data_IF_156376514492
#
_entry.id   IF_156376514492
#
_cell.length_a   1.000
_cell.length_b   1.000
_cell.length_c   1.000
_cell.angle_alpha   90.00
_cell.angle_beta   90.00
_cell.angle_gamma   90.00
#
_symmetry.space_group_name_H-M   'P 1'
#
loop_
_entity.id
_entity.type
_entity.pdbx_description
1 polymer ?
#
# COMPACT_ATOMS: atom_id res chain seq x y z
N UNK A 1 14.41 15.61 45.56
CA UNK A 1 13.70 14.79 45.28
C UNK A 1 14.13 14.03 43.64
N UNK A 2 14.90 13.70 43.50
CA UNK A 2 14.96 12.80 41.88
C UNK A 2 14.70 12.01 42.01
N UNK A 3 13.27 12.06 40.73
CA UNK A 3 12.80 10.41 40.37
C UNK A 3 13.48 9.82 39.25
N UNK A 4 14.20 8.99 39.38
CA UNK A 4 15.38 8.41 38.18
C UNK A 4 14.43 7.73 37.53
N UNK A 5 13.98 8.24 36.43
CA UNK A 5 13.24 7.57 35.26
C UNK A 5 13.69 6.24 35.04
N UNK A 6 12.49 5.72 34.71
CA UNK A 6 12.95 3.89 34.42
C UNK A 6 13.11 3.68 32.68
N UNK A 7 14.55 3.86 31.71
CA UNK A 7 14.17 3.88 30.58
C UNK A 7 13.55 2.47 30.07
N UNK A 8 12.52 2.11 29.41
CA UNK A 8 12.15 1.32 28.62
C UNK A 8 13.13 1.02 27.45
N UNK A 9 14.25 0.09 27.95
CA UNK A 9 14.62 -0.66 26.45
C UNK A 9 14.24 -1.54 26.11
N UNK A 10 13.95 -0.66 24.40
CA UNK A 10 13.28 -2.19 23.66
C UNK A 10 14.71 -1.92 22.76
N UNK A 11 14.70 -3.69 23.12
CA UNK A 11 15.90 -4.09 21.86
C UNK A 11 16.02 -3.30 20.35
N UNK A 12 17.46 -2.93 20.11
CA UNK A 12 17.08 -1.97 18.94
C UNK A 12 17.90 -3.45 18.33
N UNK A 13 17.71 -3.53 17.29
CA UNK A 13 18.00 -5.23 16.08
C UNK A 13 19.72 -5.01 15.94
N UNK A 14 20.49 -5.83 15.97
CA UNK A 14 21.56 -5.52 15.58
C UNK A 14 21.58 -5.37 13.90
N UNK A 15 22.44 -4.79 13.55
CA UNK A 15 22.84 -4.80 11.85
C UNK A 15 23.89 -5.77 11.50
N UNK A 16 23.39 -6.98 10.97
CA UNK A 16 24.43 -8.02 10.61
C UNK A 16 23.67 -9.36 10.35
N UNK A 17 22.76 -9.80 11.07
CA UNK A 17 22.13 -11.15 11.31
C UNK A 17 20.81 -11.64 10.11
N UNK A 18 21.54 -12.22 8.78
CA UNK A 18 20.88 -12.59 7.87
C UNK A 18 20.20 -14.32 8.46
N UNK A 19 18.85 -14.35 8.81
CA UNK A 19 18.60 -15.70 9.00
C UNK A 19 18.56 -16.13 8.12
N UNK A 20 19.30 -17.61 7.45
CA UNK A 20 19.25 -18.64 6.65
C UNK A 20 18.33 -18.82 6.71
N UNK A 21 17.14 -19.23 5.74
CA UNK A 21 15.93 -20.03 5.61
C UNK A 21 16.04 -21.71 5.53
N UNK A 22 15.61 -22.15 6.60
CA UNK A 22 15.47 -23.71 7.18
C UNK A 22 14.77 -24.59 5.70
N UNK A 23 15.19 -25.14 5.27
CA UNK A 23 14.40 -26.09 4.21
C UNK A 23 12.99 -26.80 4.85
N UNK A 24 11.95 -26.62 3.86
CA UNK A 24 11.11 -27.62 3.69
C UNK A 24 11.27 -28.87 3.40
N UNK A 25 11.18 -30.06 4.09
CA UNK A 25 10.92 -31.16 3.52
C UNK A 25 10.19 -31.93 4.15
N UNK A 26 8.53 -32.49 3.75
CA UNK A 26 7.98 -32.80 4.56
C UNK A 26 6.33 -33.04 3.90
N UNK A 27 6.84 -34.41 3.11
CA UNK A 27 5.12 -34.64 3.04
C UNK A 27 3.98 -35.04 3.44
N UNK A 28 3.04 -35.04 3.33
CA UNK A 28 1.67 -35.37 4.19
C UNK A 28 0.96 -36.55 3.56
N UNK A 29 0.77 -37.72 3.61
CA UNK A 29 -0.48 -38.60 3.07
C UNK A 29 -1.39 -38.43 3.89
N UNK A 30 -1.98 -38.91 2.74
CA UNK A 30 -3.54 -39.89 3.62
C UNK A 30 -4.31 -39.11 4.21
N UNK A 31 -5.65 -38.77 3.43
CA UNK A 31 -7.10 -38.52 3.73
C UNK A 31 -8.05 -39.61 2.61
N UNK A 32 -9.56 -40.07 4.00
CA UNK A 32 -9.89 -41.27 3.61
C UNK A 32 -10.97 -40.72 2.69
N UNK A 33 -11.32 -41.21 1.33
CA UNK A 33 -12.71 -40.87 0.46
C UNK A 33 -13.87 -40.67 0.98
N UNK A 34 -14.84 -39.42 1.23
CA UNK A 34 -16.09 -39.12 1.97
C UNK A 34 -17.00 -39.14 0.83
N UNK A 35 -18.28 -40.35 1.06
CA UNK A 35 -19.33 -40.62 0.32
C UNK A 35 -20.08 -39.36 -0.59
N UNK A 36 -20.45 -39.33 -2.04
CA UNK A 36 -21.15 -38.72 -2.06
C UNK A 36 -22.26 -38.74 -2.13
N UNK A 37 -22.89 -37.73 -1.41
CA UNK A 37 -24.71 -37.51 -1.48
C UNK A 37 -24.63 -36.46 -2.63
N UNK A 38 -25.57 -36.97 -3.36
CA UNK A 38 -26.19 -36.32 -4.44
C UNK A 38 -27.41 -35.94 -4.32
N UNK A 39 -27.40 -34.68 -3.45
CA UNK A 39 -28.23 -33.78 -3.75
C UNK A 39 -28.40 -33.20 -4.84
N UNK A 40 -29.30 -33.14 -5.99
CA UNK A 40 -29.59 -32.51 -6.87
C UNK A 40 -30.53 -31.55 -6.35
N UNK A 41 -30.16 -30.20 -6.55
CA UNK A 41 -31.17 -29.08 -5.88
C UNK A 41 -30.60 -28.11 -6.92
N UNK A 42 -32.36 -27.54 -7.63
CA UNK A 42 -32.30 -26.98 -8.25
C UNK A 42 -31.59 -25.78 -8.60
N UNK A 43 -31.61 -24.77 -9.95
CA UNK A 43 -31.01 -23.50 -9.77
C UNK A 43 -32.83 -22.47 -9.18
N UNK A 44 -32.13 -22.37 -8.11
CA UNK A 44 -33.57 -20.91 -7.50
C UNK A 44 -32.34 -20.24 -8.25
N UNK A 45 -33.16 -19.87 -9.05
CA UNK A 45 -32.91 -18.31 -10.00
C UNK A 45 -33.18 -16.96 -8.98
N UNK A 46 -32.67 -17.27 -7.84
CA UNK A 46 -33.65 -16.54 -6.73
C UNK A 46 -32.68 -16.29 -5.87
N UNK A 47 -31.61 -15.55 -5.58
CA UNK A 47 -30.94 -15.17 -4.54
C UNK A 47 -30.73 -13.42 -5.26
N UNK A 48 -31.84 -12.70 -5.28
CA UNK A 48 -32.03 -11.04 -5.53
C UNK A 48 -30.90 -10.34 -4.66
N UNK A 49 -29.75 -10.68 -5.04
CA UNK A 49 -28.69 -9.79 -4.39
C UNK A 49 -29.54 -8.21 -4.14
N UNK A 50 -29.74 -8.42 -2.76
CA UNK A 50 -30.61 -7.35 -2.11
C UNK A 50 -30.55 -5.82 -2.98
N UNK A 51 -31.46 -4.68 -3.89
CA UNK A 51 -31.36 -4.00 -4.20
C UNK A 51 -30.20 -2.75 -4.24
N UNK A 52 -29.98 -3.12 -2.06
CA UNK A 52 -29.05 -2.30 -1.55
C UNK A 52 -27.83 -2.67 -1.72
N UNK A 53 -27.41 -4.02 -1.92
CA UNK A 53 -26.08 -4.55 -2.83
C UNK A 53 -25.54 -4.07 -3.84
N UNK A 54 -26.72 -4.21 -4.61
CA UNK A 54 -26.08 -3.93 -6.15
C UNK A 54 -26.20 -2.27 -6.22
N UNK A 55 -27.11 -1.48 -5.15
CA UNK A 55 -26.17 -0.11 -5.35
C UNK A 55 -25.21 0.49 -4.78
N UNK A 56 -24.40 -0.78 -3.67
CA UNK A 56 -23.05 -0.36 -2.97
C UNK A 56 -22.09 -0.79 -4.34
N UNK A 57 -22.17 -1.99 -4.95
CA UNK A 57 -21.37 -2.24 -5.91
C UNK A 57 -21.10 -1.28 -6.69
N UNK A 58 -22.31 -0.81 -7.12
CA UNK A 58 -21.97 0.11 -8.28
C UNK A 58 -21.39 1.37 -8.07
N UNK A 59 -21.72 1.84 -6.48
CA UNK A 59 -21.30 3.18 -5.76
C UNK A 59 -19.56 2.93 -6.04
N UNK A 60 -19.20 1.59 -5.42
CA UNK A 60 -18.14 1.19 -5.47
C UNK A 60 -17.49 1.53 -6.79
N UNK A 61 -17.44 1.02 -7.75
CA UNK A 61 -17.41 1.06 -8.76
C UNK A 61 -17.53 2.17 -9.15
N UNK A 62 -17.98 3.25 -9.02
CA UNK A 62 -18.11 4.51 -9.73
C UNK A 62 -16.82 5.69 -9.07
N UNK A 63 -16.60 5.16 -7.82
CA UNK A 63 -15.38 5.81 -6.59
C UNK A 63 -14.22 5.47 -7.40
N UNK A 64 -14.18 4.07 -7.76
CA UNK A 64 -13.10 3.49 -8.12
C UNK A 64 -12.53 4.05 -9.35
N UNK A 65 -13.36 4.25 -10.46
CA UNK A 65 -13.55 4.69 -11.69
C UNK A 65 -13.09 6.27 -11.47
N UNK A 66 -13.36 6.95 -10.68
CA UNK A 66 -13.42 8.78 -10.62
C UNK A 66 -12.24 8.78 -9.68
N UNK A 67 -11.84 8.10 -9.08
CA UNK A 67 -10.33 7.74 -8.10
C UNK A 67 -9.16 7.47 -9.26
N UNK A 68 -9.33 6.44 -10.20
CA UNK A 68 -8.53 6.46 -11.50
C UNK A 68 -8.07 7.78 -12.20
N UNK A 69 -9.61 8.02 -12.65
CA UNK A 69 -9.41 9.62 -13.50
C UNK A 69 -8.73 10.40 -12.82
N UNK A 70 -8.59 10.51 -11.25
CA UNK A 70 -7.82 11.75 -10.76
C UNK A 70 -6.50 11.58 -10.38
N UNK A 71 -6.23 10.08 -10.88
CA UNK A 71 -4.52 9.85 -10.87
C UNK A 71 -4.13 9.36 -9.51
N UNK A 72 -5.36 8.83 -8.59
CA UNK A 72 -5.13 7.87 -7.51
C UNK A 72 -4.91 6.16 -8.57
N UNK A 73 -3.59 5.73 -7.69
CA UNK A 73 -3.38 4.36 -7.71
C UNK A 73 -3.71 3.39 -6.84
N UNK A 74 -3.66 2.02 -7.74
CA UNK A 74 -4.24 0.97 -6.91
C UNK A 74 -4.17 0.90 -5.40
N UNK A 75 -2.96 1.20 -4.42
CA UNK A 75 -2.87 1.27 -3.45
C UNK A 75 -3.58 1.82 -2.44
N UNK A 76 -3.69 3.34 -3.21
CA UNK A 76 -4.67 4.35 -2.33
C UNK A 76 -6.39 3.85 -2.27
N UNK A 77 -6.63 3.50 -3.49
CA UNK A 77 -7.91 3.08 -3.72
C UNK A 77 -8.05 1.77 -2.63
N UNK A 78 -7.13 0.57 -2.14
CA UNK A 78 -7.42 -0.21 -1.39
C UNK A 78 -7.47 -0.28 -0.16
N UNK A 79 -7.03 1.28 0.27
CA UNK A 79 -7.23 1.83 1.69
C UNK A 79 -8.61 2.63 1.64
N UNK A 80 -8.70 3.33 0.81
CA UNK A 80 -9.87 4.22 0.50
C UNK A 80 -11.03 3.11 0.65
N UNK A 81 -11.06 1.86 -0.11
CA UNK A 81 -12.35 1.13 0.20
C UNK A 81 -12.79 0.31 1.61
N UNK A 82 -11.42 0.63 2.44
CA UNK A 82 -12.21 -0.08 3.69
C UNK A 82 -12.72 1.07 4.62
N UNK A 83 -12.65 2.51 3.81
CA UNK A 83 -13.67 3.04 4.48
C UNK A 83 -15.38 3.22 4.68
N UNK A 84 -16.07 3.23 5.37
CA UNK A 84 -17.00 3.43 6.17
C UNK A 84 -18.10 4.34 4.93
N UNK A 85 -17.31 5.26 4.02
CA UNK A 85 -18.00 6.14 3.62
C UNK A 85 -18.50 6.02 1.68
N UNK A 86 -17.18 4.38 1.55
CA UNK A 86 -17.53 3.93 0.25
C UNK A 86 -18.48 2.98 0.43
N UNK A 87 -18.92 2.38 1.20
CA UNK A 87 -19.81 1.16 1.28
C UNK A 87 -21.24 1.56 1.77
N UNK A 88 -21.81 2.81 0.92
CA UNK A 88 -23.18 2.94 2.11
C UNK A 88 -23.97 2.44 0.29
N UNK A 89 -25.23 2.20 0.78
CA UNK A 89 -26.34 2.29 -0.49
C UNK A 89 -26.76 3.42 -0.63
N UNK A 90 -26.39 3.90 -1.61
CA UNK A 90 -26.12 5.48 -1.92
C UNK A 90 -25.60 6.19 -3.30
N UNK A 91 -26.57 6.68 -4.21
CA UNK A 91 -25.99 7.24 -5.93
C UNK A 91 -24.75 7.94 -5.30
N UNK A 92 -23.71 7.93 -6.09
CA UNK A 92 -22.88 8.93 -6.24
C UNK A 92 -22.64 9.87 -7.38
N UNK A 93 -23.55 11.04 -7.36
CA UNK A 93 -24.09 11.73 -7.93
C UNK A 93 -22.80 13.41 -7.71
N UNK A 94 -22.55 14.05 -8.90
CA UNK A 94 -21.29 14.68 -8.80
C UNK A 94 -21.06 15.61 -7.35
N UNK A 95 -22.02 16.32 -6.82
CA UNK A 95 -22.23 17.15 -5.66
C UNK A 95 -21.75 16.43 -4.79
N UNK A 96 -21.95 14.53 -4.52
CA UNK A 96 -21.85 13.99 -3.48
C UNK A 96 -20.20 13.75 -3.92
N UNK A 97 -19.76 13.30 -5.01
CA UNK A 97 -18.50 13.48 -5.62
C UNK A 97 -17.32 14.37 -5.23
N UNK A 98 -18.07 15.40 -4.98
CA UNK A 98 -16.79 16.79 -4.60
C UNK A 98 -16.50 16.54 -2.97
N UNK A 99 -17.73 16.21 -1.93
CA UNK A 99 -17.39 16.18 -0.81
C UNK A 99 -16.96 14.99 -0.66
N UNK A 100 -17.08 13.54 -1.19
CA UNK A 100 -16.03 12.38 -0.88
C UNK A 100 -14.65 12.55 -1.16
N UNK A 101 -14.45 12.87 -2.92
CA UNK A 101 -13.26 12.98 -2.93
C UNK A 101 -12.50 13.81 -1.86
N UNK A 102 -13.04 15.56 -1.47
CA UNK A 102 -12.30 15.79 -0.47
C UNK A 102 -11.90 15.38 0.63
N UNK A 103 -12.94 14.03 0.92
CA UNK A 103 -12.34 13.31 2.56
C UNK A 103 -11.92 12.37 2.09
N UNK A 104 -12.00 11.65 0.71
CA UNK A 104 -10.46 10.51 0.48
C UNK A 104 -9.43 10.69 -0.24
N UNK A 105 -8.87 12.68 -0.75
CA UNK A 105 -7.80 12.93 -1.06
C UNK A 105 -7.24 13.09 0.38
N UNK A 106 -7.84 13.54 1.47
CA UNK A 106 -7.46 14.45 3.00
C UNK A 106 -7.04 12.78 3.55
N UNK A 107 -7.52 11.78 3.42
CA UNK A 107 -7.58 10.40 3.76
C UNK A 107 -5.75 10.12 3.32
N UNK A 108 -5.90 9.85 1.57
CA UNK A 108 -4.53 9.63 1.44
C UNK A 108 -3.42 10.37 2.02
N UNK A 109 -4.06 11.94 1.28
CA UNK A 109 -2.73 12.79 2.20
C UNK A 109 -2.37 12.75 3.43
N UNK A 110 -3.07 12.43 4.39
CA UNK A 110 -2.96 11.95 6.02
C UNK A 110 -2.62 11.15 6.58
N UNK A 111 -2.50 9.78 5.24
CA UNK A 111 -1.85 8.58 5.69
C UNK A 111 -0.19 8.36 4.87
N UNK A 112 -0.41 9.24 4.37
CA UNK A 112 0.94 9.06 3.80
C UNK A 112 2.19 8.32 4.68
N UNK A 113 2.11 9.08 5.47
CA UNK A 113 2.92 8.12 6.74
C UNK A 113 2.71 8.46 8.12
N UNK A 114 1.19 8.47 8.40
CA UNK A 114 0.66 8.02 10.07
C UNK A 114 1.49 6.80 10.80
N UNK A 115 1.53 7.51 11.77
CA UNK A 115 1.36 6.28 12.93
C UNK A 115 0.23 5.75 13.44
N UNK A 116 0.55 4.05 12.95
CA UNK A 116 -0.77 3.20 13.59
C UNK A 116 -2.05 3.84 15.18
N UNK A 117 -3.22 2.95 14.85
CA UNK A 117 -3.84 3.42 16.09
C UNK A 117 -3.00 2.93 17.05
N UNK A 118 -2.28 1.76 17.17
CA UNK A 118 -1.71 0.90 17.80
C UNK A 118 -0.81 1.81 18.62
N UNK A 119 0.73 2.21 17.29
CA UNK A 119 1.38 2.92 17.53
C UNK A 119 1.16 4.60 17.99
N UNK A 120 -0.02 4.82 18.53
CA UNK A 120 -0.37 6.11 18.90
C UNK A 120 -1.13 5.79 20.29
N UNK A 121 -1.69 4.54 20.64
CA UNK A 121 -1.93 4.46 21.88
C UNK A 121 -0.29 3.82 22.79
N UNK A 122 0.09 2.96 22.60
CA UNK A 122 1.43 2.62 22.65
C UNK A 122 2.57 3.65 23.11
N UNK A 123 2.12 4.64 22.06
CA UNK A 123 2.89 6.07 22.91
C UNK A 123 3.68 6.32 24.19
N UNK A 124 4.07 6.72 24.92
CA UNK A 124 3.88 7.81 26.41
C UNK A 124 2.66 8.46 26.29
N UNK A 125 2.55 8.95 25.68
CA UNK A 125 1.51 10.12 25.64
C UNK A 125 0.39 9.39 26.30
N UNK A 126 -0.14 8.46 25.61
CA UNK A 126 -1.72 7.79 26.13
C UNK A 126 -1.13 6.41 26.64
N UNK A 127 -0.01 5.64 27.00
CA UNK A 127 0.31 4.58 27.78
C UNK A 127 0.13 4.89 29.18
N UNK A 128 0.50 5.78 29.80
CA UNK A 128 0.91 6.34 30.70
C UNK A 128 -0.76 6.65 31.24
N UNK A 129 -1.87 7.14 30.69
CA UNK A 129 -2.98 7.46 31.34
C UNK A 129 -3.79 6.27 30.99
N UNK A 130 -3.87 4.67 29.73
CA UNK A 130 -4.22 3.55 30.17
C UNK A 130 -3.74 2.51 30.75
N UNK A 131 -2.66 2.54 31.50
CA UNK A 131 -1.96 1.54 32.68
C UNK A 131 -2.06 2.39 33.43
N UNK A 132 -3.06 3.35 33.74
CA UNK A 132 -3.04 3.57 35.64
C UNK A 132 -3.97 2.46 35.98
N UNK A 133 -3.85 2.73 37.45
CA UNK A 133 -4.96 1.13 38.02
C UNK A 133 -6.35 1.41 38.09
N UNK A 134 -6.88 -0.27 37.88
CA UNK A 134 -8.11 -0.55 37.58
C UNK A 134 -9.36 0.57 38.38
N UNK A 135 -8.79 0.84 39.32
CA UNK A 135 -9.88 1.84 40.30
C UNK A 135 -9.69 3.15 39.85
N UNK A 136 -8.83 3.90 39.26
CA UNK A 136 -8.85 4.95 38.75
C UNK A 136 -9.79 5.66 37.56
N UNK A 137 -10.61 6.60 37.69
CA UNK A 137 -12.00 6.74 36.84
C UNK A 137 -10.87 7.23 35.74
N UNK A 138 -10.93 7.20 34.59
CA UNK A 138 -10.01 7.72 33.06
C UNK A 138 -11.23 8.72 32.96
N UNK A 139 -11.42 10.11 32.79
CA UNK A 139 -12.24 10.94 32.01
C UNK A 139 -11.40 11.37 30.86
N UNK A 140 -12.34 12.38 29.76
CA UNK A 140 -11.90 13.11 28.47
C UNK A 140 -10.60 13.90 28.84
N UNK A 141 -11.15 14.20 30.48
CA UNK A 141 -10.41 15.41 30.82
C UNK A 141 -8.82 14.76 30.49
N UNK A 142 -8.37 13.45 31.15
CA UNK A 142 -6.96 12.92 31.61
C UNK A 142 -6.50 12.79 29.85
N UNK A 143 -7.34 12.59 28.83
CA UNK A 143 -6.74 12.39 27.47
C UNK A 143 -6.11 14.26 26.65
N UNK A 144 -6.08 15.37 27.32
CA UNK A 144 -6.19 16.42 26.81
C UNK A 144 -4.78 16.66 26.77
N UNK A 145 -3.87 16.71 27.46
CA UNK A 145 -2.52 16.65 27.07
C UNK A 145 -1.91 15.83 26.00
N UNK A 146 -2.59 14.85 26.12
CA UNK A 146 -2.25 14.04 25.29
C UNK A 146 -2.02 14.44 23.50
N UNK A 147 -3.83 14.70 23.74
CA UNK A 147 -4.22 15.24 22.92
C UNK A 147 -3.20 16.72 21.88
N UNK A 148 -3.16 17.36 23.08
CA UNK A 148 -2.35 18.75 22.74
C UNK A 148 -1.23 18.36 22.70
N UNK A 149 -0.27 17.11 23.09
CA UNK A 149 0.99 17.04 21.79
C UNK A 149 1.04 15.86 21.24
N UNK A 150 -0.19 15.49 20.51
CA UNK A 150 0.00 13.91 19.42
C UNK A 150 0.42 14.72 18.06
N UNK A 151 0.12 16.13 17.74
CA UNK A 151 0.85 16.48 16.72
C UNK A 151 2.56 16.78 16.57
N UNK A 152 3.04 17.23 17.63
CA UNK A 152 4.08 17.41 17.28
C UNK A 152 4.86 15.35 17.68
N UNK A 153 4.48 14.74 18.36
CA UNK A 153 4.69 13.20 18.82
C UNK A 153 4.23 12.56 17.16
N UNK A 154 3.44 13.05 16.54
CA UNK A 154 3.61 12.26 15.15
C UNK A 154 4.93 13.06 13.96
N UNK A 155 5.20 14.41 14.23
CA UNK A 155 6.42 14.70 13.55
C UNK A 155 7.17 13.80 13.85
N UNK A 156 7.91 13.81 15.33
CA UNK A 156 9.09 13.67 16.23
C UNK A 156 9.06 11.81 15.26
N UNK A 157 7.50 11.47 15.85
CA UNK A 157 7.24 9.94 14.97
C UNK A 157 7.66 9.58 13.77
N UNK A 158 7.55 10.68 12.45
CA UNK A 158 7.53 10.70 11.56
C UNK A 158 9.51 10.75 10.81
N UNK A 159 9.61 11.72 11.80
CA UNK A 159 11.38 11.69 11.75
C UNK A 159 11.96 10.50 12.18
N UNK A 160 11.59 9.81 13.06
CA UNK A 160 12.65 8.73 13.43
C UNK A 160 11.94 7.47 12.28
N UNK A 161 10.87 7.41 12.03
CA UNK A 161 10.40 6.58 10.88
C UNK A 161 11.24 6.42 9.60
N UNK A 162 11.43 8.06 9.51
CA UNK A 162 12.09 8.22 7.85
C UNK A 162 14.20 8.18 8.15
N UNK A 163 14.20 8.76 9.56
CA UNK A 163 15.89 8.59 9.56
C UNK A 163 16.66 7.34 9.09
N UNK A 164 15.97 5.51 9.22
CA UNK A 164 16.51 4.51 8.56
C UNK A 164 16.84 5.07 7.13
N UNK A 165 15.62 5.16 6.53
CA UNK A 165 15.32 5.19 4.80
C UNK A 165 16.80 5.85 4.52
N UNK A 166 16.69 6.98 4.92
CA UNK A 166 17.56 8.04 4.43
C UNK A 166 19.12 7.24 4.56
N UNK A 167 19.36 6.50 5.77
CA UNK A 167 20.79 5.64 5.93
C UNK A 167 20.70 4.23 5.03
N UNK A 168 19.63 4.01 4.44
CA UNK A 168 19.17 2.79 3.74
C UNK A 168 19.57 3.46 2.40
N UNK A 169 19.62 4.86 1.76
CA UNK A 169 19.65 5.62 0.50
C UNK A 169 20.79 5.98 0.90
N UNK A 170 21.49 6.28 1.61
CA UNK A 170 23.23 6.54 1.40
C UNK A 170 23.75 5.16 1.49
N UNK A 171 23.51 3.92 2.31
CA UNK A 171 24.10 2.67 1.71
C UNK A 171 24.55 2.64 0.66
N UNK A 172 23.33 2.63 -0.48
CA UNK A 172 22.97 2.43 -1.77
C UNK A 172 23.37 3.04 -2.48
N UNK A 173 24.14 4.39 -2.05
CA UNK A 173 25.19 5.10 -2.88
C UNK A 173 24.58 6.73 -3.24
N UNK A 174 23.42 7.13 -2.31
CA UNK A 174 22.51 8.23 -2.31
C UNK A 174 23.52 8.65 -1.31
N UNK A 175 23.51 10.24 -1.72
CA UNK A 175 24.56 11.13 -0.77
C UNK A 175 24.32 10.85 0.87
N UNK A 176 25.62 11.09 1.14
CA UNK A 176 25.94 11.08 2.85
C UNK A 176 24.59 11.60 4.06
N UNK A 177 24.05 10.62 4.54
CA UNK A 177 23.51 11.57 5.29
C UNK A 177 24.09 11.60 7.05
N UNK A 178 23.87 13.15 7.47
CA UNK A 178 24.26 13.57 8.66
C UNK A 178 23.48 12.65 10.15
N UNK A 179 24.32 12.63 11.16
CA UNK A 179 23.80 12.10 11.94
C UNK A 179 23.03 12.52 12.80
N UNK A 180 22.31 14.12 12.92
CA UNK A 180 21.39 14.31 13.03
C UNK A 180 20.85 15.36 11.62
N UNK A 181 19.64 14.35 10.33
CA UNK A 181 19.20 14.85 9.98
C UNK A 181 18.48 16.12 10.03
N UNK A 182 18.43 17.50 9.14
CA UNK A 182 17.56 18.18 8.54
C UNK A 182 16.33 18.03 7.96
N UNK A 183 15.58 18.71 7.43
CA UNK A 183 14.25 18.69 7.04
C UNK A 183 14.70 18.54 5.60
N UNK A 184 15.90 19.16 4.87
CA UNK A 184 16.16 19.42 3.50
C UNK A 184 16.75 17.81 3.19
N UNK A 185 17.15 17.24 4.39
CA UNK A 185 17.52 15.58 4.32
C UNK A 185 16.34 15.05 3.96
N UNK A 186 15.32 15.19 4.86
CA UNK A 186 14.47 14.43 4.54
C UNK A 186 13.22 14.43 3.47
N UNK A 187 13.34 15.69 2.65
CA UNK A 187 12.81 16.21 1.46
C UNK A 187 13.30 15.41 0.33
N UNK A 188 14.96 14.93 0.72
CA UNK A 188 14.77 13.89 -0.31
C UNK A 188 14.22 12.66 -0.67
N UNK A 189 13.83 12.19 0.14
CA UNK A 189 12.87 10.91 0.29
C UNK A 189 11.74 11.10 -0.41
N UNK A 190 10.88 12.37 -1.01
CA UNK A 190 9.86 12.83 -1.94
C UNK A 190 10.58 12.92 -3.03
N UNK A 191 11.38 13.20 -3.25
CA UNK A 191 11.90 13.02 -4.69
C UNK A 191 11.10 11.70 -5.58
N UNK A 192 10.99 11.99 -6.31
CA UNK A 192 10.36 10.50 -7.58
C UNK A 192 11.28 9.60 -7.94
N UNK A 193 12.74 10.37 -7.82
CA UNK A 193 13.98 8.63 -8.34
C UNK A 193 14.23 8.12 -6.58
N UNK A 194 13.60 8.50 -5.69
CA UNK A 194 13.79 7.83 -3.84
C UNK A 194 13.05 6.98 -3.95
N UNK A 195 13.66 5.48 -4.55
CA UNK A 195 13.21 4.40 -4.62
C UNK A 195 13.74 3.50 -3.65
N UNK A 196 12.91 2.58 -3.61
CA UNK A 196 12.66 1.17 -2.29
C UNK A 196 12.45 -0.15 -2.97
N UNK A 197 12.89 -0.91 -2.38
CA UNK A 197 12.28 -2.18 -2.71
C UNK A 197 12.13 -2.86 -1.84
N UNK A 198 11.30 -3.72 -0.97
CA UNK A 198 11.60 -4.81 -0.16
C UNK A 198 11.87 -6.12 -0.83
N UNK A 199 12.60 -6.68 0.62
CA UNK A 199 13.41 -7.88 -0.18
C UNK A 199 12.75 -8.88 0.24
N UNK A 200 11.23 -8.86 1.35
CA UNK A 200 10.75 -9.99 2.00
C UNK A 200 10.25 -10.61 1.32
N UNK A 201 9.51 -9.97 0.15
CA UNK A 201 7.76 -10.13 -0.25
C UNK A 201 8.09 -11.54 -1.10
N UNK A 202 7.34 -12.66 -0.47
CA UNK A 202 7.30 -13.92 -1.07
C UNK A 202 6.43 -13.94 -2.66
N UNK A 203 7.86 -14.18 -3.16
CA UNK A 203 6.99 -13.97 -4.74
C UNK A 203 7.81 -13.32 -5.44
N UNK A 204 7.56 -13.78 -7.01
CA UNK A 204 8.45 -12.74 -8.29
C UNK A 204 8.35 -11.99 -8.11
N UNK A 205 7.79 -10.72 -7.99
CA UNK A 205 7.73 -9.42 -8.23
C UNK A 205 8.13 -8.91 -6.91
N UNK A 206 9.20 -7.21 -7.51
CA UNK A 206 9.89 -6.78 -6.63
C UNK A 206 9.24 -5.47 -7.01
N UNK A 207 8.05 -4.94 -5.87
CA UNK A 207 7.38 -3.92 -5.59
C UNK A 207 8.75 -2.72 -4.82
N UNK A 208 8.40 -1.66 -6.26
CA UNK A 208 9.05 -1.12 -5.78
C UNK A 208 7.85 0.48 -5.25
N UNK A 209 9.16 1.11 -4.27
CA UNK A 209 8.03 1.75 -3.25
C UNK A 209 8.70 3.51 -2.87
N UNK A 210 7.95 4.55 -3.27
CA UNK A 210 8.35 5.44 -3.13
C UNK A 210 8.09 5.95 -1.57
N UNK A 211 8.16 6.68 -0.83
CA UNK A 211 8.17 6.80 0.87
C UNK A 211 6.61 7.15 0.92
N UNK A 212 5.69 7.33 0.43
CA UNK A 212 3.99 7.24 0.53
C UNK A 212 3.69 5.86 -0.01
N UNK A 213 4.28 5.09 -0.02
CA UNK A 213 3.95 3.51 -0.53
C UNK A 213 4.67 2.53 0.22
N UNK A 214 5.81 3.03 1.21
CA UNK A 214 6.76 2.53 2.53
C UNK A 214 5.95 2.07 3.56
N UNK A 215 4.92 3.31 3.92
CA UNK A 215 4.06 3.48 4.86
C UNK A 215 2.86 2.25 4.81
N UNK A 216 2.11 2.34 3.94
CA UNK A 216 0.90 1.30 3.00
C UNK A 216 2.08 -0.39 2.76
N UNK A 217 3.41 -0.26 2.66
CA UNK A 217 3.96 -1.81 2.32
C UNK A 217 4.07 -2.26 4.00
N UNK A 218 2.75 -3.37 4.17
CA UNK A 218 3.01 -4.07 5.00
C UNK A 218 4.31 -5.84 5.04
N UNK A 219 5.03 -5.20 5.13
CA UNK A 219 6.25 -6.12 4.83
C UNK A 219 6.11 -7.25 6.36
N UNK A 220 5.14 -7.88 6.00
CA UNK A 220 4.24 -8.79 7.54
C UNK A 220 5.88 -10.11 7.88
N UNK A 221 6.40 -9.11 9.05
CA UNK A 221 7.41 -10.10 10.04
C UNK A 221 6.13 -10.53 11.59
N UNK A 222 5.58 -11.79 11.07
CA UNK A 222 4.73 -12.38 12.09
C UNK A 222 5.80 -12.16 13.72
N UNK A 223 5.17 -11.68 14.97
CA UNK A 223 5.79 -11.30 16.17
C UNK A 223 4.41 -11.49 16.92
N UNK A 224 4.59 -11.71 18.16
CA UNK A 224 3.44 -11.53 19.12
C UNK A 224 3.47 -10.28 19.95
N UNK A 225 2.32 -9.78 20.04
CA UNK A 225 2.10 -8.45 20.60
C UNK A 225 2.33 -8.69 21.86
N UNK A 226 2.83 -7.55 22.82
CA UNK A 226 2.48 -7.24 24.16
C UNK A 226 1.15 -7.58 24.79
N UNK A 227 0.03 -7.67 23.69
CA UNK A 227 -1.12 -7.59 24.64
C UNK A 227 -1.87 -9.74 24.41
N UNK A 228 -0.98 -9.79 23.82
CA UNK A 228 -1.36 -11.64 24.16
C UNK A 228 -1.38 -12.15 22.53
N UNK A 229 -1.16 -13.48 22.55
CA UNK A 229 -0.56 -14.38 21.09
C UNK A 229 -1.76 -13.79 19.77
N UNK A 230 -1.88 -12.50 19.69
CA UNK A 230 -2.42 -11.79 18.32
C UNK A 230 -0.94 -11.49 17.58
N UNK A 231 -1.11 -12.22 16.54
CA UNK A 231 -0.14 -11.35 16.03
C UNK A 231 0.13 -10.16 15.63
N UNK A 232 1.10 -9.31 15.43
CA UNK A 232 0.66 -7.57 15.43
C UNK A 232 1.64 -7.62 14.94
N UNK A 233 1.23 -7.10 13.67
CA UNK A 233 2.31 -6.65 12.26
C UNK A 233 2.77 -5.32 12.77
N UNK A 234 4.52 -5.44 13.32
CA UNK A 234 4.92 -4.49 13.22
C UNK A 234 5.65 -3.57 11.62
N UNK A 235 5.34 -2.24 11.60
CA UNK A 235 6.61 -1.56 10.78
C UNK A 235 7.88 -1.70 10.66
N UNK A 236 8.52 -2.77 9.49
CA UNK A 236 9.98 -2.94 9.67
C UNK A 236 10.89 -2.54 8.67
N UNK A 237 11.29 -1.91 8.55
CA UNK A 237 12.49 -1.25 7.84
C UNK A 237 13.66 -2.14 7.18
N UNK A 238 13.94 -3.29 7.74
CA UNK A 238 14.95 -4.08 7.91
C UNK A 238 14.82 -4.98 6.17
N UNK A 239 14.54 -5.22 5.79
CA UNK A 239 13.99 -5.57 4.50
C UNK A 239 13.89 -4.80 3.38
N UNK A 240 13.95 -3.32 3.51
CA UNK A 240 13.93 -2.41 2.75
C UNK A 240 15.61 -2.32 1.85
N UNK A 241 15.41 -1.87 0.77
CA UNK A 241 17.11 -1.11 0.34
C UNK A 241 16.73 -0.60 -0.76
N UNK A 242 17.60 0.40 -1.29
CA UNK A 242 17.70 1.20 -2.29
C UNK A 242 17.82 0.79 -3.33
N UNK A 243 17.01 1.48 -4.54
CA UNK A 243 16.84 0.50 -5.81
C UNK A 243 17.85 1.50 -6.73
N UNK A 244 18.98 1.68 -6.86
CA UNK A 244 19.60 2.69 -7.45
C UNK A 244 19.28 1.91 -9.01
N UNK A 245 18.46 1.13 -9.16
CA UNK A 245 18.61 0.90 -10.73
C UNK A 245 17.19 1.01 -11.42
N UNK A 246 16.41 1.45 -10.13
CA UNK A 246 15.27 1.99 -10.49
C UNK A 246 15.45 3.40 -10.89
N UNK A 247 15.91 4.01 -9.66
CA UNK A 247 16.18 5.47 -9.64
C UNK A 247 17.11 5.64 -10.98
N UNK A 248 18.25 5.34 -11.73
CA UNK A 248 18.54 5.73 -12.91
C UNK A 248 17.71 5.44 -14.00
N UNK A 249 16.58 4.57 -14.03
CA UNK A 249 15.78 4.42 -15.32
C UNK A 249 14.72 5.54 -14.92
N UNK A 250 14.14 5.76 -13.71
CA UNK A 250 13.09 7.05 -13.45
C UNK A 250 13.50 8.56 -13.77
N UNK A 251 15.08 8.58 -13.46
CA UNK A 251 15.68 9.99 -13.70
C UNK A 251 15.89 10.09 -15.48
N UNK A 252 16.05 9.18 -16.12
CA UNK A 252 15.74 9.16 -17.99
C UNK A 252 14.33 9.69 -17.86
N UNK A 253 13.10 9.06 -17.30
CA UNK A 253 11.83 8.93 -17.75
C UNK A 253 11.53 10.18 -17.10
N UNK A 254 11.81 11.38 -16.25
CA UNK A 254 11.80 12.41 -15.89
C UNK A 254 12.06 13.64 -16.69
N UNK A 255 13.53 13.32 -17.14
CA UNK A 255 14.18 13.71 -18.63
C UNK A 255 13.17 13.94 -19.46
N UNK A 256 12.47 12.85 -19.87
CA UNK A 256 11.94 12.63 -21.56
C UNK A 256 10.30 13.23 -21.06
N UNK A 257 10.33 13.30 -19.69
CA UNK A 257 8.88 14.10 -19.25
C UNK A 257 8.89 15.80 -19.56
N UNK A 258 10.74 16.30 -19.89
CA UNK A 258 10.77 17.46 -19.61
C UNK A 258 10.70 18.36 -17.84
N UNK A 259 11.20 17.36 -17.04
CA UNK A 259 11.49 17.68 -15.32
C UNK A 259 12.68 17.47 -15.11
N UNK A 260 13.48 17.97 -13.94
CA UNK A 260 14.11 18.14 -13.75
C UNK A 260 14.18 16.80 -12.57
N UNK A 261 15.28 16.35 -12.93
CA UNK A 261 15.13 14.66 -12.02
C UNK A 261 15.84 15.37 -10.55
N UNK A 262 16.38 16.10 -10.34
CA UNK A 262 16.92 16.29 -8.81
C UNK A 262 16.15 17.15 -7.82
N UNK A 263 14.76 18.23 -8.79
CA UNK A 263 13.42 18.51 -8.58
C UNK A 263 12.43 17.80 -8.01
N UNK A 264 11.96 16.80 -9.65
CA UNK A 264 10.83 16.06 -9.25
C UNK A 264 10.57 15.04 -8.27
N UNK A 265 9.68 15.44 -7.70
CA UNK A 265 8.87 14.78 -6.20
C UNK A 265 7.87 14.03 -7.05
N UNK A 266 7.32 13.08 -6.32
CA UNK A 266 6.85 11.95 -6.44
C UNK A 266 5.52 12.41 -6.56
N UNK A 267 5.02 13.88 -5.88
CA UNK A 267 3.48 14.53 -6.35
C UNK A 267 3.77 14.60 -7.32
N UNK A 268 4.50 16.05 -8.16
CA UNK A 268 5.09 16.61 -9.17
C UNK A 268 4.48 15.56 -10.71
N UNK A 269 5.30 14.17 -10.01
CA UNK A 269 5.32 13.54 -11.41
C UNK A 269 3.73 12.76 -11.05
N UNK A 270 3.17 12.57 -10.32
CA UNK A 270 1.57 11.84 -10.02
C UNK A 270 1.01 13.14 -10.41
N UNK A 271 0.79 14.20 -10.38
CA UNK A 271 0.25 15.44 -10.90
C UNK A 271 0.47 15.60 -12.62
N UNK A 272 2.09 15.25 -12.92
CA UNK A 272 2.14 15.70 -14.60
C UNK A 272 1.01 14.32 -14.72
N UNK A 273 0.85 13.43 -14.61
CA UNK A 273 0.10 12.40 -15.07
C UNK A 273 0.06 11.79 -16.71
N UNK A 274 1.43 12.00 -16.89
CA UNK A 274 1.76 11.61 -18.34
C UNK A 274 1.65 9.85 -18.08
N UNK A 275 1.64 9.46 -19.62
CA UNK A 275 1.59 8.42 -19.90
C UNK A 275 2.97 7.77 -21.04
N UNK A 276 3.77 6.98 -20.57
CA UNK A 276 5.17 6.26 -21.55
C UNK A 276 4.97 5.00 -21.91
N UNK A 277 5.76 4.68 -22.74
CA UNK A 277 6.16 3.43 -23.34
C UNK A 277 7.30 3.06 -23.04
N UNK A 278 8.08 1.55 -22.84
CA UNK A 278 9.12 1.23 -23.16
C UNK A 278 9.33 1.17 -24.40
N UNK A 279 10.49 1.33 -24.76
CA UNK A 279 11.41 1.25 -26.15
C UNK A 279 11.76 -0.11 -26.73
N UNK A 280 11.94 -1.06 -25.80
CA UNK A 280 12.12 -2.39 -25.33
C UNK A 280 10.65 -3.84 -26.15
N UNK A 281 9.90 -3.10 -26.09
CA UNK A 281 8.52 -3.84 -25.77
C UNK A 281 7.74 -2.84 -27.03
N UNK A 282 7.94 -2.48 -28.20
CA UNK A 282 6.87 -1.76 -28.63
C UNK A 282 5.92 -2.37 -29.44
N UNK A 283 5.17 -2.89 -28.43
CA UNK A 283 3.74 -3.72 -28.86
C UNK A 283 2.33 -2.62 -28.57
N UNK A 284 1.85 -2.37 -29.23
CA UNK A 284 0.97 -1.38 -28.91
C UNK A 284 0.65 -0.34 -28.00
N UNK A 285 -0.23 0.50 -28.16
CA UNK A 285 -0.83 1.82 -27.16
C UNK A 285 -1.30 0.48 -25.26
N UNK A 286 -1.35 -0.63 -25.83
CA UNK A 286 -1.89 -1.10 -24.56
C UNK A 286 -1.15 -1.35 -23.41
N UNK A 287 0.77 -0.80 -23.64
CA UNK A 287 2.17 -0.86 -22.99
C UNK A 287 2.03 0.51 -22.05
N UNK A 288 0.95 1.33 -22.69
CA UNK A 288 1.61 2.62 -22.04
C UNK A 288 1.09 2.09 -20.51
N UNK A 289 1.80 3.33 -19.87
CA UNK A 289 2.01 3.09 -18.32
C UNK A 289 2.22 4.45 -17.69
N UNK A 290 1.68 4.32 -16.40
CA UNK A 290 2.29 5.79 -15.81
C UNK A 290 3.91 5.40 -15.18
N UNK A 291 4.30 6.61 -14.23
CA UNK A 291 5.60 6.85 -14.13
C UNK A 291 5.69 5.51 -12.94
N UNK A 292 4.89 5.27 -12.07
CA UNK A 292 4.60 4.25 -11.23
C UNK A 292 4.75 3.06 -11.75
N UNK A 293 3.83 2.65 -13.27
CA UNK A 293 4.00 1.39 -13.40
C UNK A 293 5.63 1.35 -14.16
N UNK A 294 5.95 2.12 -14.61
CA UNK A 294 7.95 2.55 -15.37
C UNK A 294 8.24 2.06 -14.43
N UNK A 295 7.83 2.77 -13.05
CA UNK A 295 9.33 1.80 -12.42
C UNK A 295 9.19 0.27 -11.39
N UNK A 296 7.80 0.02 -11.60
CA UNK A 296 7.40 -1.29 -11.27
C UNK A 296 8.22 -2.33 -12.89
N UNK A 297 7.74 -1.66 -13.55
CA UNK A 297 8.49 -2.29 -15.15
C UNK A 297 9.78 -2.96 -15.48
N UNK A 298 10.60 -1.13 -14.45
CA UNK A 298 12.22 -1.51 -14.73
C UNK A 298 12.58 -2.86 -13.45
N UNK A 299 12.00 -3.45 -12.89
CA UNK A 299 12.32 -4.38 -12.16
C UNK A 299 11.97 -5.88 -12.63
N UNK A 300 11.54 -5.96 -13.74
CA UNK A 300 11.28 -6.80 -14.61
C UNK A 300 12.16 -7.31 -15.90
N UNK A 301 12.80 -5.72 -16.03
CA UNK A 301 14.05 -6.04 -17.06
C UNK A 301 14.98 -6.43 -16.64
N UNK A 302 16.32 -7.12 -17.08
CA UNK A 302 17.30 -7.15 -17.13
C UNK A 302 17.67 -5.48 -17.37
N UNK A 303 18.18 -4.93 -16.75
CA UNK A 303 18.93 -3.26 -16.98
C UNK A 303 20.28 -2.76 -18.18
N UNK A 304 20.72 -4.37 -18.69
CA UNK A 304 21.73 -4.13 -19.98
C UNK A 304 20.78 -4.30 -20.78
N UNK A 305 19.17 -4.38 -20.98
CA UNK A 305 19.08 -4.91 -22.04
C UNK A 305 18.01 -3.43 -22.50
N UNK A 306 17.84 -2.32 -21.33
CA UNK A 306 16.60 -1.08 -21.51
C UNK A 306 17.34 0.30 -22.47
N UNK A 307 16.66 0.30 -23.20
CA UNK A 307 16.65 1.05 -23.81
C UNK A 307 16.40 2.74 -23.84
N UNK A 308 15.50 2.83 -23.43
CA UNK A 308 14.62 4.11 -22.44
C UNK A 308 12.78 3.88 -22.95
N UNK A 309 12.66 4.94 -22.20
CA UNK A 309 11.31 5.42 -22.50
C UNK A 309 10.88 6.76 -23.34
N UNK A 310 9.64 6.71 -23.75
CA UNK A 310 9.04 7.35 -24.79
C UNK A 310 7.82 8.04 -24.29
N UNK A 311 7.71 9.45 -23.81
CA UNK A 311 6.39 9.92 -23.67
C UNK A 311 5.75 10.18 -24.89
N UNK A 312 4.00 9.70 -24.15
CA UNK A 312 3.10 10.07 -25.74
C UNK A 312 2.98 11.29 -25.41
N UNK A 313 2.34 11.46 -26.27
CA UNK A 313 1.32 12.78 -26.81
C UNK A 313 0.90 13.15 -26.10
N UNK A 314 -0.27 14.14 -25.86
CA UNK A 314 -1.11 14.51 -25.04
C UNK A 314 -2.39 13.59 -25.18
N UNK A 315 -3.02 14.21 -26.39
CA UNK A 315 -4.13 13.29 -27.27
C UNK A 315 -4.13 12.08 -26.80
N UNK A 316 -2.60 10.96 -27.48
CA UNK A 316 -2.84 9.59 -26.77
C UNK A 316 -3.05 9.60 -25.24
N UNK A 317 -2.01 10.17 -24.73
CA UNK A 317 -2.51 10.24 -23.03
C UNK A 317 -3.96 10.13 -22.92
N UNK A 318 -4.86 10.88 -23.12
CA UNK A 318 -5.82 11.59 -22.91
C UNK A 318 -6.89 9.92 -23.27
N UNK A 319 -6.30 9.33 -24.86
CA UNK A 319 -6.80 8.30 -25.12
C UNK A 319 -6.69 6.76 -24.26
N UNK A 320 -5.55 7.04 -23.42
CA UNK A 320 -4.72 5.72 -22.96
C UNK A 320 -5.98 6.03 -21.30
N UNK A 321 -5.83 7.13 -21.16
CA UNK A 321 -6.74 7.25 -19.72
C UNK A 321 -8.16 7.21 -19.74
N UNK A 322 -8.72 7.14 -20.92
CA UNK A 322 -9.79 6.71 -21.14
C UNK A 322 -10.57 5.12 -20.96
N UNK A 323 -9.24 4.89 -21.72
CA UNK A 323 -9.01 3.46 -22.30
C UNK A 323 -9.01 2.33 -20.18
N UNK A 324 -8.19 3.29 -20.17
CA UNK A 324 -7.80 2.76 -18.44
C UNK A 324 -9.10 2.57 -17.53
N UNK A 325 -9.79 4.01 -17.87
CA UNK A 325 -10.87 4.17 -16.87
C UNK A 325 -11.87 3.16 -17.14
N UNK A 326 -12.10 3.01 -18.72
CA UNK A 326 -13.13 2.07 -19.34
C UNK A 326 -12.60 0.49 -18.48
N UNK A 327 -11.68 0.31 -18.86
CA UNK A 327 -11.38 -0.99 -18.41
C UNK A 327 -10.75 -1.46 -16.80
N UNK A 328 -12.10 -0.66 -16.24
CA UNK A 328 -11.54 -1.58 -14.42
C UNK A 328 -11.59 -2.92 -14.97
N UNK A 329 -11.83 -3.71 -15.75
CA UNK A 329 -11.80 -5.31 -15.92
C UNK A 329 -10.49 -6.35 -16.81
N UNK A 330 -9.70 -5.00 -16.73
CA UNK A 330 -8.46 -5.69 -17.60
C UNK A 330 -7.66 -6.76 -17.08
N UNK A 331 -7.37 -7.73 -17.32
CA UNK A 331 -7.08 -8.72 -16.71
C UNK A 331 -5.35 -9.00 -15.76
N UNK A 332 -4.70 -8.00 -15.41
CA UNK A 332 -3.83 -7.93 -14.31
C UNK A 332 -4.68 -7.20 -13.34
N UNK A 333 -6.10 -6.72 -13.33
CA UNK A 333 -6.61 -6.32 -12.44
C UNK A 333 -7.69 -7.41 -11.91
N UNK A 334 -7.20 -8.42 -12.15
CA UNK A 334 -8.15 -9.63 -12.19
C UNK A 334 -7.10 -10.61 -10.78
N UNK A 335 -7.80 -10.91 -9.52
CA UNK A 335 -7.09 -11.93 -8.70
C UNK A 335 -7.25 -13.14 -9.66
N UNK A 336 -6.25 -14.08 -9.27
CA UNK A 336 -6.16 -15.49 -9.23
C UNK A 336 -6.54 -16.33 -7.85
N UNK A 337 -8.04 -16.70 -7.65
CA UNK A 337 -8.70 -17.23 -6.85
C UNK A 337 -7.78 -18.89 -6.83
N UNK A 338 -6.45 -18.93 -5.77
CA UNK A 338 -5.98 -19.78 -5.68
C UNK A 338 -6.51 -21.53 -5.34
N UNK A 339 -7.60 -20.62 -5.01
CA UNK A 339 -8.47 -22.48 -4.13
C UNK A 339 -9.74 -22.67 -5.63
N UNK A 340 -9.46 -22.37 -6.59
CA UNK A 340 -10.24 -22.57 -7.87
C UNK A 340 -9.05 -23.66 -8.68
N UNK A 341 -9.74 -24.64 -9.16
CA UNK A 341 -9.16 -25.96 -9.92
C UNK A 341 -8.68 -25.03 -11.35
N UNK A 342 -9.17 -23.96 -11.78
CA UNK A 342 -8.89 -23.36 -13.25
C UNK A 342 -8.17 -22.07 -12.92
N UNK A 343 -7.50 -21.58 -11.98
CA UNK A 343 -7.19 -20.26 -11.23
C UNK A 343 -8.09 -19.41 -12.06
N UNK A 344 -9.49 -19.06 -11.94
CA UNK A 344 -10.13 -17.87 -12.35
C UNK A 344 -9.44 -16.72 -12.58
N UNK A 345 -9.36 -16.10 -13.55
CA UNK A 345 -8.96 -14.63 -13.42
C UNK A 345 -10.32 -13.87 -13.06
N UNK A 346 -10.47 -13.29 -11.77
CA UNK A 346 -11.27 -12.62 -11.18
C UNK A 346 -11.39 -11.15 -11.00
N UNK A 347 -11.75 -10.14 -11.27
CA UNK A 347 -11.77 -9.00 -11.19
C UNK A 347 -11.82 -9.00 -9.48
N UNK A 348 -10.62 -7.66 -8.83
CA UNK A 348 -10.82 -7.71 -7.35
C UNK A 348 -11.69 -7.65 -6.41
N UNK A 349 -13.28 -6.56 -6.97
CA UNK A 349 -13.97 -6.32 -6.73
C UNK A 349 -14.86 -7.64 -6.46
N UNK A 350 -14.82 -8.49 -7.54
CA UNK A 350 -15.25 -10.00 -7.04
C UNK A 350 -15.07 -10.94 -6.39
N UNK A 351 -13.86 -10.98 -5.77
CA UNK A 351 -13.04 -11.95 -5.23
C UNK A 351 -14.04 -11.83 -3.49
N UNK A 352 -14.62 -11.20 -3.20
CA UNK A 352 -15.27 -11.76 -1.82
C UNK A 352 -16.31 -12.21 -2.01
N UNK A 353 -17.53 -12.00 -3.14
CA UNK A 353 -18.49 -12.85 -3.58
C UNK A 353 -17.95 -14.17 -4.00
N UNK A 354 -17.36 -14.10 -4.86
CA UNK A 354 -16.39 -15.56 -5.05
C UNK A 354 -15.68 -16.33 -3.55
N UNK A 355 -15.38 -16.07 -3.24
CA UNK A 355 -14.56 -16.47 -2.11
C UNK A 355 -15.94 -17.44 -1.01
N UNK A 356 -16.80 -16.52 -1.06
CA UNK A 356 -18.33 -16.68 -0.09
C UNK A 356 -19.03 -17.37 -0.90
N UNK A 357 -19.45 -17.41 -2.08
CA UNK A 357 -20.41 -18.42 -2.82
C UNK A 357 -19.67 -19.49 -3.53
N UNK A 358 -17.85 -19.67 -4.08
CA UNK A 358 -17.55 -20.99 -4.64
C UNK A 358 -16.57 -21.61 -3.65
N UNK A 359 -16.14 -20.66 -2.77
CA UNK A 359 -15.21 -21.49 -1.43
C UNK A 359 -15.68 -21.70 -0.24
N UNK A 360 -16.98 -21.36 -0.18
CA UNK A 360 -17.17 -21.04 1.38
C UNK A 360 -16.81 -20.08 2.42
N UNK A 361 -15.91 -19.28 1.92
CA UNK A 361 -14.80 -18.67 3.12
C UNK A 361 -15.54 -16.99 2.99
N UNK A 362 -15.82 -16.66 4.15
CA UNK A 362 -16.87 -15.16 4.04
C UNK A 362 -15.12 -14.21 4.48
N UNK A 363 -15.40 -13.70 4.04
CA UNK A 363 -14.29 -12.11 4.50
C UNK A 363 -14.80 -11.54 5.34
N UNK A 364 -15.85 -11.66 5.96
CA UNK A 364 -16.74 -10.44 6.67
C UNK A 364 -16.18 -11.00 8.17
N UNK A 365 -15.84 -12.16 8.31
CA UNK A 365 -15.65 -12.60 9.73
C UNK A 365 -13.85 -12.56 10.35
N UNK A 366 -12.96 -11.67 9.77
CA UNK A 366 -11.79 -12.05 10.71
C UNK A 366 -11.60 -10.24 10.99
#
# INVERSE_FOLDING_TARGET
MVTKRRECNVPTPTPGEVPSDPDQDGTNDGQPAKKKSRIRLLLSEGDSGSETERIKAERVHNIIGRLLEAGYDRCDIDMILREPLVDKAEEVTDARWKRLRTKLTKLVTEYSLAPSVTEILASLLFCEIIQRSGDATVTAKDFKSALTALPNWIQEWKRLKMTPLLKILAGGGGPPVPDTPSDADFATLSLATTLFTCRHIHGRRKDINTLDRISAHTCIRRGTSLFGEREVFYWTLGYFVYNADASRVIKQLITVAGLDHNLATTDAMDQFNARFYCQNFPIGLDLARSWRNCARHTCEHFLSMFVGWTRLSAADTAKIITLENADLNHPENRIKCALCPHLHDLPSTELPNHLKTQQAIDLRYR
#
